data_IF_316762251761
#
_entry.id   IF_316762251761
#
_cell.length_a   1.000
_cell.length_b   1.000
_cell.length_c   1.000
_cell.angle_alpha   90.00
_cell.angle_beta   90.00
_cell.angle_gamma   90.00
#
_symmetry.space_group_name_H-M   'P 1'
#
loop_
_entity.id
_entity.type
_entity.pdbx_description
1 polymer ?
#
# COMPACT_ATOMS: atom_id res chain seq x y z
N UNK A 1 7.07 -7.47 -38.62
CA UNK A 1 7.33 -9.04 -37.63
C UNK A 1 7.54 -8.65 -36.44
N UNK A 2 6.52 -8.89 -35.37
CA UNK A 2 6.65 -9.34 -34.63
C UNK A 2 8.23 -10.39 -33.58
N UNK A 3 9.14 -9.40 -33.39
CA UNK A 3 10.62 -10.34 -32.78
C UNK A 3 10.02 -11.08 -31.21
N UNK A 4 9.57 -12.33 -31.65
CA UNK A 4 9.49 -13.05 -30.47
C UNK A 4 10.51 -12.90 -29.70
N UNK A 5 10.40 -12.12 -28.81
CA UNK A 5 10.93 -12.31 -27.22
C UNK A 5 11.47 -13.94 -26.86
N UNK A 6 12.57 -14.00 -26.69
CA UNK A 6 12.87 -15.22 -26.12
C UNK A 6 12.65 -15.44 -25.14
N UNK A 7 11.62 -16.98 -24.66
CA UNK A 7 11.11 -17.10 -23.32
C UNK A 7 12.40 -17.49 -22.81
N UNK A 8 12.67 -16.80 -21.17
CA UNK A 8 13.23 -17.73 -20.02
C UNK A 8 12.83 -19.02 -20.09
N UNK A 9 13.96 -19.89 -19.76
CA UNK A 9 14.11 -21.32 -19.36
C UNK A 9 14.25 -21.66 -17.99
N UNK A 10 15.04 -20.80 -17.33
CA UNK A 10 15.58 -21.34 -16.05
C UNK A 10 14.12 -21.18 -15.15
N UNK A 11 13.24 -20.80 -15.00
CA UNK A 11 12.41 -22.06 -14.29
C UNK A 11 11.89 -23.06 -14.76
N UNK A 12 12.00 -23.58 -16.18
CA UNK A 12 11.79 -25.10 -16.17
C UNK A 12 13.03 -26.15 -15.31
N UNK A 13 13.72 -25.37 -15.58
CA UNK A 13 15.35 -26.22 -15.07
C UNK A 13 15.09 -26.05 -13.41
N UNK A 14 14.62 -25.02 -12.18
CA UNK A 14 14.31 -25.34 -11.17
C UNK A 14 13.10 -26.18 -10.36
N UNK A 15 12.07 -26.11 -11.74
CA UNK A 15 11.40 -27.47 -11.85
C UNK A 15 11.81 -28.76 -11.41
N UNK A 16 12.39 -29.20 -12.87
CA UNK A 16 13.15 -29.84 -12.93
C UNK A 16 14.26 -30.61 -11.42
N UNK A 17 14.91 -29.52 -11.38
CA UNK A 17 15.94 -29.66 -10.21
C UNK A 17 15.09 -30.36 -8.57
N UNK A 18 14.16 -29.54 -8.64
CA UNK A 18 12.78 -29.72 -7.54
C UNK A 18 12.02 -31.43 -7.69
N UNK A 19 12.42 -31.73 -9.06
CA UNK A 19 11.40 -33.02 -8.98
C UNK A 19 12.35 -34.20 -8.89
N UNK A 20 13.83 -34.08 -8.72
CA UNK A 20 14.92 -35.03 -9.24
C UNK A 20 15.67 -34.81 -7.72
N UNK A 21 15.95 -33.81 -6.99
CA UNK A 21 16.45 -33.71 -5.61
C UNK A 21 15.50 -33.13 -4.66
N UNK A 22 16.22 -33.94 -3.45
CA UNK A 22 15.39 -33.60 -1.77
C UNK A 22 15.97 -32.24 -1.55
N UNK A 23 17.24 -31.72 -1.72
CA UNK A 23 18.05 -30.36 -1.72
C UNK A 23 18.46 -30.06 -3.34
N UNK A 24 18.57 -28.69 -3.04
CA UNK A 24 18.66 -27.67 -4.72
C UNK A 24 19.36 -26.61 -4.03
N UNK A 25 20.50 -25.97 -4.58
CA UNK A 25 21.09 -24.71 -4.59
C UNK A 25 21.34 -23.94 -6.00
N UNK A 26 20.67 -23.29 -6.14
CA UNK A 26 20.28 -22.75 -7.52
C UNK A 26 21.33 -21.04 -7.74
N UNK A 27 21.37 -21.10 -8.49
CA UNK A 27 21.86 -19.26 -9.17
C UNK A 27 21.35 -18.96 -10.36
N UNK A 28 19.93 -18.59 -10.35
CA UNK A 28 19.16 -17.59 -11.20
C UNK A 28 18.89 -16.34 -11.57
N UNK A 29 18.28 -15.67 -12.74
CA UNK A 29 17.56 -14.35 -12.73
C UNK A 29 16.07 -14.40 -11.62
N UNK A 30 16.74 -13.32 -10.63
CA UNK A 30 15.91 -13.08 -9.47
C UNK A 30 14.60 -12.13 -9.64
N UNK A 31 13.93 -12.32 -11.02
CA UNK A 31 13.39 -11.47 -11.61
C UNK A 31 11.65 -11.93 -11.04
N UNK A 32 11.53 -12.91 -10.78
CA UNK A 32 10.40 -13.79 -10.41
C UNK A 32 10.28 -13.52 -8.47
N UNK A 33 11.51 -13.05 -7.94
CA UNK A 33 11.18 -12.90 -6.81
C UNK A 33 10.37 -11.20 -6.61
N UNK A 34 10.04 -10.66 -6.98
CA UNK A 34 9.38 -9.30 -7.58
C UNK A 34 7.65 -9.75 -8.57
N UNK A 35 7.88 -10.65 -8.89
CA UNK A 35 6.97 -10.88 -9.65
C UNK A 35 6.35 -10.47 -10.63
N UNK A 36 7.98 -10.33 -11.63
CA UNK A 36 8.01 -9.42 -12.93
C UNK A 36 8.90 -10.52 -13.97
N UNK A 37 9.30 -9.93 -15.01
CA UNK A 37 9.95 -10.39 -16.39
C UNK A 37 8.82 -11.59 -17.01
N UNK A 38 9.14 -12.33 -17.70
CA UNK A 38 8.63 -13.37 -18.36
C UNK A 38 8.45 -14.61 -17.95
N UNK A 39 8.75 -15.20 -16.67
CA UNK A 39 7.87 -16.49 -16.27
C UNK A 39 6.22 -16.28 -16.06
N UNK A 40 5.94 -17.24 -16.60
CA UNK A 40 4.65 -17.20 -16.40
C UNK A 40 4.30 -16.72 -14.29
N UNK A 41 2.98 -16.18 -14.26
CA UNK A 41 2.46 -15.53 -13.39
C UNK A 41 2.39 -16.54 -12.08
N UNK A 42 1.58 -17.61 -12.75
CA UNK A 42 1.21 -18.71 -11.74
C UNK A 42 2.67 -19.32 -11.15
N UNK A 43 3.65 -19.51 -12.10
CA UNK A 43 4.81 -19.91 -11.48
C UNK A 43 5.65 -19.17 -10.70
N UNK A 44 5.89 -17.95 -10.99
CA UNK A 44 5.84 -17.10 -10.03
C UNK A 44 5.24 -17.31 -8.57
N UNK A 45 4.38 -17.45 -8.37
CA UNK A 45 3.40 -17.63 -7.34
C UNK A 45 3.81 -18.73 -6.67
N UNK A 46 3.95 -19.69 -7.30
CA UNK A 46 4.29 -21.35 -6.79
C UNK A 46 5.45 -21.19 -6.44
N UNK A 47 6.39 -20.55 -6.97
CA UNK A 47 7.93 -20.00 -6.27
C UNK A 47 7.69 -19.29 -4.38
N UNK A 48 7.02 -18.20 -4.86
CA UNK A 48 6.72 -17.28 -3.83
C UNK A 48 6.14 -18.11 -2.45
N UNK A 49 4.86 -19.00 -2.64
CA UNK A 49 4.55 -19.70 -1.89
C UNK A 49 5.27 -20.83 -1.32
N UNK A 50 6.47 -21.29 -1.95
CA UNK A 50 6.68 -22.90 -1.86
C UNK A 50 7.63 -22.70 0.08
N UNK A 51 7.19 -22.73 0.70
CA UNK A 51 7.65 -23.07 2.48
C UNK A 51 8.96 -23.60 2.43
N UNK A 52 8.87 -24.48 1.39
CA UNK A 52 10.51 -25.38 1.47
C UNK A 52 11.86 -24.40 1.02
N UNK A 53 11.41 -23.12 0.08
CA UNK A 53 12.43 -22.45 -0.66
C UNK A 53 12.65 -20.89 0.43
N UNK A 54 13.71 -20.71 0.11
CA UNK A 54 14.57 -19.81 0.95
C UNK A 54 15.69 -18.87 -0.34
N UNK A 55 15.59 -17.68 -0.09
CA UNK A 55 16.56 -16.84 -0.64
C UNK A 55 17.84 -16.64 0.19
N UNK A 56 18.98 -17.27 -0.20
CA UNK A 56 20.14 -17.23 0.34
C UNK A 56 20.83 -15.96 0.23
N UNK A 57 21.26 -15.34 -1.06
CA UNK A 57 21.73 -14.35 -1.38
C UNK A 57 20.78 -13.60 -2.81
N UNK A 58 20.81 -12.72 -2.20
CA UNK A 58 20.43 -11.60 -3.52
C UNK A 58 21.73 -10.53 -3.99
N UNK A 59 21.95 -10.64 -5.47
CA UNK A 59 22.54 -9.20 -5.62
C UNK A 59 21.67 -9.04 -6.90
N UNK A 60 21.53 -7.29 -6.67
CA UNK A 60 21.04 -6.39 -7.65
C UNK A 60 21.97 -6.38 -8.72
N UNK A 61 22.76 -6.10 -8.69
CA UNK A 61 23.82 -5.86 -10.04
C UNK A 61 24.19 -7.47 -10.60
N UNK A 62 23.91 -8.49 -11.47
CA UNK A 62 24.59 -9.87 -11.78
C UNK A 62 25.72 -9.45 -12.03
N UNK A 63 26.82 -8.62 -12.22
CA UNK A 63 28.49 -8.64 -12.66
C UNK A 63 29.19 -8.88 -10.94
N UNK A 64 28.37 -8.49 -9.87
CA UNK A 64 28.63 -9.15 -8.29
C UNK A 64 28.94 -10.57 -8.38
N UNK A 65 28.05 -11.34 -9.07
CA UNK A 65 28.09 -12.83 -9.36
C UNK A 65 28.36 -13.83 -10.28
N UNK A 66 28.33 -12.65 -12.06
CA UNK A 66 29.30 -13.13 -13.21
C UNK A 66 29.30 -11.81 -13.92
N UNK A 67 31.07 -11.65 -13.93
CA UNK A 67 31.40 -10.74 -14.44
C UNK A 67 30.80 -10.54 -15.73
N UNK A 68 30.84 -9.39 -16.85
CA UNK A 68 30.20 -8.92 -17.72
C UNK A 68 28.93 -9.15 -18.26
N UNK A 69 27.78 -9.63 -17.16
CA UNK A 69 26.70 -9.63 -17.05
C UNK A 69 25.84 -8.70 -17.13
N UNK A 70 25.11 -8.67 -17.63
CA UNK A 70 24.05 -7.63 -17.41
C UNK A 70 22.69 -8.23 -17.40
N UNK A 71 22.07 -9.24 -16.31
CA UNK A 71 20.73 -9.73 -15.74
C UNK A 71 20.32 -8.32 -15.05
N UNK A 72 19.31 -8.20 -15.75
CA UNK A 72 18.04 -7.17 -15.62
C UNK A 72 17.21 -7.59 -14.55
N UNK A 73 17.03 -7.24 -13.39
CA UNK A 73 16.37 -7.58 -12.10
C UNK A 73 17.31 -8.08 -10.92
N UNK A 74 18.42 -8.88 -10.92
CA UNK A 74 19.85 -8.74 -9.96
C UNK A 74 19.56 -10.82 -10.62
N UNK A 75 20.52 -11.55 -9.64
CA UNK A 75 20.52 -12.68 -9.50
C UNK A 75 20.58 -12.82 -7.94
N UNK A 76 19.94 -14.08 -7.77
CA UNK A 76 19.59 -15.23 -6.99
C UNK A 76 20.16 -16.14 -6.31
N UNK A 77 20.45 -16.66 -5.23
CA UNK A 77 20.81 -18.18 -4.72
C UNK A 77 19.57 -18.28 -3.95
N UNK A 78 19.05 -19.83 -4.67
CA UNK A 78 17.73 -19.68 -3.78
C UNK A 78 18.39 -21.66 -2.81
N UNK A 79 18.42 -21.82 -1.66
CA UNK A 79 17.88 -22.82 -1.18
C UNK A 79 16.42 -23.62 -1.16
N UNK A 80 16.44 -24.41 -1.03
CA UNK A 80 15.35 -25.79 -1.51
C UNK A 80 15.67 -27.20 -0.56
N UNK A 81 14.61 -27.00 0.53
CA UNK A 81 14.96 -28.36 1.40
C UNK A 81 13.52 -29.11 1.68
N UNK A 82 13.16 -29.93 1.00
CA UNK A 82 12.09 -30.87 1.18
C UNK A 82 11.67 -31.06 2.69
N UNK A 83 12.25 -31.17 3.57
CA UNK A 83 12.79 -31.51 4.84
C UNK A 83 12.33 -30.80 6.02
N UNK A 84 12.86 -29.16 5.39
CA UNK A 84 13.02 -28.15 6.06
C UNK A 84 11.53 -27.31 5.91
N UNK A 85 10.86 -26.61 6.79
CA UNK A 85 10.06 -25.69 6.37
C UNK A 85 10.40 -24.02 6.60
N UNK A 86 10.94 -23.04 5.87
CA UNK A 86 11.75 -22.38 5.87
C UNK A 86 10.51 -20.84 5.85
N UNK A 87 9.13 -21.13 5.57
CA UNK A 87 8.20 -20.20 5.85
C UNK A 87 8.13 -19.53 4.28
N UNK A 88 6.89 -19.70 3.79
CA UNK A 88 6.82 -18.69 2.26
C UNK A 88 7.05 -17.52 2.00
N UNK A 89 8.52 -17.61 1.20
CA UNK A 89 8.85 -15.93 0.86
C UNK A 89 7.27 -14.75 0.57
N UNK A 90 6.42 -14.63 -0.27
CA UNK A 90 5.34 -14.35 -0.87
C UNK A 90 5.87 -13.04 -1.08
N UNK A 91 6.50 -12.34 -0.36
CA UNK A 91 6.98 -11.19 -0.92
C UNK A 91 8.30 -11.45 -0.49
N UNK A 92 9.38 -10.43 -1.35
CA UNK A 92 10.74 -10.71 -1.49
C UNK A 92 11.05 -9.10 -1.53
N UNK A 93 11.90 -8.36 -0.63
CA UNK A 93 12.56 -7.21 -0.66
C UNK A 93 14.40 -7.32 -0.41
N UNK A 94 15.20 -6.95 -1.27
CA UNK A 94 16.39 -6.66 -1.38
C UNK A 94 17.39 -6.51 -0.05
N UNK A 95 16.41 -6.06 0.88
CA UNK A 95 16.83 -5.14 1.76
C UNK A 95 16.57 -6.45 3.03
N UNK A 96 17.67 -6.76 3.33
CA UNK A 96 18.03 -8.24 4.47
C UNK A 96 16.92 -8.18 5.85
N UNK A 97 17.22 -6.83 6.51
CA UNK A 97 16.64 -6.66 7.30
C UNK A 97 14.96 -6.08 7.58
N UNK A 98 14.57 -5.57 6.58
CA UNK A 98 13.43 -5.44 5.72
C UNK A 98 12.52 -6.76 5.46
N UNK A 99 13.10 -7.82 4.60
CA UNK A 99 12.77 -9.03 4.69
C UNK A 99 12.36 -9.48 5.93
N UNK A 100 13.16 -9.64 7.02
CA UNK A 100 12.87 -10.18 8.50
C UNK A 100 12.23 -9.73 9.26
N UNK A 101 12.15 -8.37 9.15
CA UNK A 101 11.04 -7.66 9.32
C UNK A 101 9.09 -8.08 9.11
N UNK A 102 9.60 -8.03 8.02
CA UNK A 102 8.26 -8.40 6.96
C UNK A 102 7.89 -10.22 7.48
N UNK A 103 9.17 -11.21 8.02
CA UNK A 103 8.45 -12.25 7.98
C UNK A 103 7.54 -12.17 9.38
N UNK A 104 8.43 -11.41 10.86
CA UNK A 104 7.80 -11.64 12.15
C UNK A 104 6.47 -10.60 12.03
N UNK A 105 6.41 -9.74 10.81
CA UNK A 105 4.98 -9.26 11.00
C UNK A 105 3.99 -9.82 10.64
N UNK A 106 4.07 -10.83 9.54
CA UNK A 106 3.21 -11.34 8.67
C UNK A 106 2.75 -12.84 9.26
N UNK A 107 3.66 -13.65 10.35
CA UNK A 107 3.44 -14.27 11.08
C UNK A 107 2.51 -14.34 12.71
N UNK A 108 2.48 -12.63 13.05
CA UNK A 108 1.64 -12.57 13.98
C UNK A 108 0.12 -11.96 13.40
N UNK A 109 0.11 -11.20 12.22
CA UNK A 109 -1.17 -10.57 11.65
C UNK A 109 -1.45 -10.79 10.21
N UNK A 110 -2.63 -11.44 10.43
CA UNK A 110 -3.11 -11.97 8.53
C UNK A 110 -3.88 -10.51 8.14
N UNK A 111 -4.48 -9.86 9.10
CA UNK A 111 -5.67 -9.05 8.40
C UNK A 111 -4.43 -7.58 8.20
N UNK A 112 -4.59 -7.30 6.70
CA UNK A 112 -3.74 -6.17 6.36
C UNK A 112 -4.58 -4.67 5.88
N UNK A 113 -4.02 -3.51 5.75
CA UNK A 113 -4.63 -1.71 5.51
C UNK A 113 -5.50 -2.43 4.08
N UNK A 114 -4.99 -3.13 2.76
CA UNK A 114 -5.87 -3.27 1.65
C UNK A 114 -7.32 -3.96 1.90
N UNK A 115 -7.89 -4.51 3.00
CA UNK A 115 -8.73 -4.82 3.24
C UNK A 115 -9.73 -3.45 3.38
N UNK A 116 -9.10 -2.54 3.95
CA UNK A 116 -9.96 -1.41 4.34
C UNK A 116 -10.11 -0.24 3.84
N UNK A 117 -9.04 0.03 2.63
CA UNK A 117 -8.79 0.69 1.71
C UNK A 117 -10.39 1.02 0.77
N UNK A 118 -10.45 2.20 0.83
CA UNK A 118 -10.98 2.88 0.17
C UNK A 118 -10.43 3.95 -0.95
N UNK A 119 -10.89 3.89 -2.11
CA UNK A 119 -9.62 4.40 -3.54
C UNK A 119 -10.35 5.18 -3.85
N UNK A 120 -9.48 6.10 -4.79
CA UNK A 120 -9.54 7.44 -5.25
C UNK A 120 -11.01 7.44 -5.69
N UNK A 121 -11.75 6.08 -6.48
CA UNK A 121 -13.12 6.18 -7.06
C UNK A 121 -14.25 5.60 -6.21
N UNK A 122 -13.95 6.08 -4.95
CA UNK A 122 -15.38 5.58 -3.85
C UNK A 122 -16.23 6.56 -4.20
N UNK A 123 -15.96 7.72 -3.75
CA UNK A 123 -17.97 8.35 -3.88
C UNK A 123 -17.55 8.47 -5.23
N UNK A 124 -19.09 9.00 -5.80
CA UNK A 124 -19.35 9.41 -6.98
C UNK A 124 -20.56 9.82 -6.83
N UNK A 125 -21.18 10.83 -8.19
CA UNK A 125 -22.38 11.56 -8.22
C UNK A 125 -23.25 10.82 -8.59
N UNK A 126 -24.75 10.93 -7.90
CA UNK A 126 -25.77 9.84 -7.87
C UNK A 126 -26.55 10.55 -9.48
N UNK A 127 -27.43 9.91 -9.80
CA UNK A 127 -28.40 10.21 -10.76
C UNK A 127 -29.20 11.47 -10.53
N UNK A 128 -29.25 12.03 -9.29
CA UNK A 128 -29.94 13.56 -9.24
C UNK A 128 -28.93 14.36 -9.52
N UNK A 129 -27.74 14.44 -9.86
CA UNK A 129 -26.85 15.14 -10.29
C UNK A 129 -27.44 15.90 -11.60
N UNK A 130 -27.52 14.96 -12.57
CA UNK A 130 -28.37 14.98 -13.65
C UNK A 130 -29.67 15.32 -14.56
N UNK A 131 -30.57 14.90 -13.42
CA UNK A 131 -31.68 15.23 -13.07
C UNK A 131 -32.02 16.79 -12.83
N UNK A 132 -31.26 17.20 -11.75
CA UNK A 132 -31.17 18.41 -11.59
C UNK A 132 -30.58 19.92 -12.09
N UNK A 133 -29.71 19.53 -12.93
CA UNK A 133 -28.83 19.82 -13.38
C UNK A 133 -27.80 19.13 -14.73
N UNK A 134 -29.29 19.44 -15.64
CA UNK A 134 -29.03 18.46 -17.04
C UNK A 134 -28.01 19.37 -17.93
N UNK A 135 -27.97 20.67 -17.23
CA UNK A 135 -26.69 21.68 -18.54
C UNK A 135 -25.58 21.36 -18.23
N UNK A 136 -25.09 20.60 -16.74
CA UNK A 136 -23.77 20.36 -16.23
C UNK A 136 -23.19 19.03 -17.15
N UNK A 137 -24.62 18.48 -18.02
CA UNK A 137 -23.75 16.88 -18.67
C UNK A 137 -22.99 17.22 -19.85
N UNK A 138 -21.83 16.24 -19.84
CA UNK A 138 -20.91 16.25 -20.65
C UNK A 138 -19.50 17.27 -20.27
N UNK A 139 -19.56 18.35 -19.22
CA UNK A 139 -18.42 18.93 -18.53
C UNK A 139 -17.75 18.18 -18.28
N UNK A 140 -17.76 16.59 -17.93
CA UNK A 140 -17.03 15.85 -17.05
C UNK A 140 -16.69 14.81 -18.02
N UNK A 141 -15.65 14.33 -17.66
CA UNK A 141 -15.58 12.89 -18.67
C UNK A 141 -16.86 11.64 -18.34
N UNK A 142 -16.52 10.54 -18.74
CA UNK A 142 -17.12 9.82 -18.58
C UNK A 142 -16.89 8.76 -17.38
N UNK A 143 -15.62 8.84 -17.07
CA UNK A 143 -14.96 8.28 -15.88
C UNK A 143 -14.98 9.32 -14.85
N UNK A 144 -15.11 10.59 -14.76
CA UNK A 144 -15.46 11.29 -13.52
C UNK A 144 -16.81 11.28 -13.32
N UNK A 145 -17.90 11.12 -14.57
CA UNK A 145 -19.40 11.33 -13.89
C UNK A 145 -19.53 9.95 -13.03
N UNK A 146 -18.59 8.84 -12.97
CA UNK A 146 -17.97 7.43 -12.01
C UNK A 146 -17.56 8.07 -10.54
N UNK A 147 -16.67 8.62 -10.54
CA UNK A 147 -15.94 9.52 -9.32
C UNK A 147 -15.70 11.10 -9.34
N UNK A 148 -15.94 11.01 -8.17
CA UNK A 148 -15.45 12.83 -8.32
C UNK A 148 -14.17 13.20 -8.32
N UNK A 149 -13.75 14.19 -9.43
CA UNK A 149 -12.45 14.37 -10.07
C UNK A 149 -11.65 14.82 -9.38
N UNK A 150 -10.37 14.95 -9.57
CA UNK A 150 -9.40 15.65 -9.08
C UNK A 150 -9.66 17.73 -9.06
N UNK A 151 -10.08 18.21 -9.92
CA UNK A 151 -10.78 19.27 -10.41
C UNK A 151 -12.13 19.90 -10.13
N UNK A 152 -12.20 18.91 -9.42
CA UNK A 152 -13.69 18.64 -9.72
C UNK A 152 -14.47 20.28 -9.49
N UNK A 153 -14.06 20.94 -8.50
CA UNK A 153 -14.36 22.38 -7.72
C UNK A 153 -14.71 23.42 -9.25
N UNK A 154 -13.29 23.09 -9.60
CA UNK A 154 -13.71 24.02 -11.17
C UNK A 154 -14.04 23.78 -12.06
N UNK A 155 -14.36 22.61 -12.56
CA UNK A 155 -15.46 22.05 -13.80
C UNK A 155 -16.68 22.11 -13.16
N UNK A 156 -17.27 22.54 -11.75
CA UNK A 156 -18.84 22.04 -11.44
C UNK A 156 -18.79 22.81 -10.05
N UNK A 157 -18.18 24.35 -10.69
CA UNK A 157 -18.63 25.25 -9.29
C UNK A 157 -19.84 25.73 -8.81
N UNK A 158 -21.12 25.46 -9.74
CA UNK A 158 -22.56 25.80 -9.67
C UNK A 158 -22.94 24.77 -8.39
N UNK A 159 -22.69 23.97 -8.15
CA UNK A 159 -22.84 22.38 -7.22
C UNK A 159 -21.91 22.37 -6.04
N UNK A 160 -21.49 23.48 -5.55
CA UNK A 160 -20.27 23.86 -4.52
C UNK A 160 -20.23 25.07 -4.01
N UNK A 161 -20.09 24.93 -2.54
CA UNK A 161 -19.89 26.34 -1.79
C UNK A 161 -18.30 25.87 -0.83
N UNK A 162 -18.00 26.67 -0.31
CA UNK A 162 -16.92 27.05 0.36
C UNK A 162 -16.95 26.91 1.55
N UNK A 163 -18.42 26.71 2.01
CA UNK A 163 -19.09 26.69 3.59
C UNK A 163 -20.37 26.25 3.54
N UNK A 164 -20.53 25.51 4.90
CA UNK A 164 -21.51 24.51 4.78
C UNK A 164 -22.99 25.51 5.15
N UNK A 165 -24.10 25.38 4.28
CA UNK A 165 -24.99 26.25 4.04
C UNK A 165 -26.06 25.76 4.82
N UNK A 166 -26.27 24.35 5.16
CA UNK A 166 -27.70 23.53 5.54
C UNK A 166 -26.43 22.42 6.28
N UNK A 167 -27.82 21.89 6.74
CA UNK A 167 -27.39 19.98 7.70
C UNK A 167 -27.53 19.05 6.62
N UNK A 168 -28.49 19.53 5.31
CA UNK A 168 -28.53 18.48 4.27
C UNK A 168 -27.41 18.72 3.52
N UNK A 169 -26.21 19.18 3.40
CA UNK A 169 -25.32 19.31 3.06
C UNK A 169 -23.99 18.03 3.71
N UNK A 170 -23.09 17.85 2.23
CA UNK A 170 -21.92 17.05 2.59
C UNK A 170 -20.67 17.54 2.37
N UNK A 171 -19.47 17.16 2.97
CA UNK A 171 -17.93 17.81 2.59
C UNK A 171 -17.07 16.98 1.78
N UNK A 172 -16.72 17.49 0.61
CA UNK A 172 -15.55 16.75 -0.33
C UNK A 172 -14.57 17.55 0.13
N UNK A 173 -13.51 16.65 0.54
CA UNK A 173 -12.14 17.12 0.87
C UNK A 173 -11.45 17.18 -0.63
N UNK A 174 -10.55 18.09 -0.82
CA UNK A 174 -10.28 18.06 -2.22
C UNK A 174 -8.91 18.86 -2.42
N UNK A 175 -8.39 19.20 -3.09
CA UNK A 175 -7.36 20.48 -3.82
C UNK A 175 -8.08 21.61 -4.64
N UNK A 176 -7.75 22.90 -4.37
CA UNK A 176 -7.93 24.24 -5.15
C UNK A 176 -6.39 24.51 -5.26
N UNK A 177 -6.10 25.04 -6.41
CA UNK A 177 -4.34 25.24 -6.28
C UNK A 177 -3.06 25.20 -5.62
N UNK A 178 -3.41 24.06 -5.44
CA UNK A 178 -2.39 22.63 -4.42
C UNK A 178 -2.55 23.02 -3.07
N UNK A 179 -3.73 23.83 -2.50
CA UNK A 179 -4.36 23.87 -1.20
C UNK A 179 -5.27 23.08 -0.81
N UNK A 180 -5.57 22.17 0.66
CA UNK A 180 -6.14 21.52 0.63
C UNK A 180 -7.47 22.74 0.83
N UNK A 181 -8.75 21.68 0.58
CA UNK A 181 -9.87 22.33 1.26
C UNK A 181 -11.25 21.48 0.86
N UNK A 182 -12.30 21.99 2.05
CA UNK A 182 -13.31 20.76 2.09
C UNK A 182 -14.62 21.42 1.27
N UNK A 183 -15.10 21.42 0.09
CA UNK A 183 -16.02 22.29 -0.52
C UNK A 183 -16.93 21.57 -0.08
N UNK A 184 -18.47 21.87 0.16
CA UNK A 184 -19.79 21.37 0.53
C UNK A 184 -20.89 21.56 -0.81
N UNK A 185 -21.74 20.43 -0.85
CA UNK A 185 -22.60 20.22 -1.90
C UNK A 185 -23.96 19.07 -1.40
N UNK A 186 -25.21 19.48 -1.45
CA UNK A 186 -26.46 18.34 -1.42
C UNK A 186 -25.62 17.11 -0.97
N UNK A 187 -26.43 16.46 -0.58
CA UNK A 187 -26.13 15.04 -0.24
C UNK A 187 -26.38 14.14 -1.10
N UNK A 188 -27.85 14.57 -1.49
CA UNK A 188 -28.80 13.92 -2.71
C UNK A 188 -27.81 13.53 -4.01
N UNK A 189 -26.48 14.44 -4.24
CA UNK A 189 -26.04 14.24 -5.06
C UNK A 189 -25.12 13.38 -5.62
N UNK A 190 -24.87 13.01 -4.09
CA UNK A 190 -23.35 11.91 -4.44
C UNK A 190 -24.20 10.36 -3.84
N UNK A 191 -23.70 9.54 -4.36
CA UNK A 191 -23.77 7.87 -4.14
C UNK A 191 -23.89 8.02 -2.30
N UNK A 192 -24.54 7.20 -1.81
CA UNK A 192 -24.21 6.53 -0.29
C UNK A 192 -22.96 5.85 -0.64
N UNK A 193 -21.93 5.76 0.38
CA UNK A 193 -20.91 5.02 0.76
C UNK A 193 -20.33 4.80 1.99
N UNK A 194 -20.38 3.14 2.57
CA UNK A 194 -20.53 2.67 3.86
C UNK A 194 -19.28 3.64 4.46
N UNK A 195 -18.60 4.06 4.27
CA UNK A 195 -17.50 4.94 5.02
C UNK A 195 -17.63 6.21 5.43
N UNK A 196 -18.60 7.17 4.10
CA UNK A 196 -19.36 8.59 4.14
C UNK A 196 -19.73 9.07 5.46
N UNK A 197 -20.63 8.32 6.35
CA UNK A 197 -21.19 8.67 7.24
C UNK A 197 -20.00 8.09 8.76
N UNK A 198 -18.79 7.96 8.40
CA UNK A 198 -18.51 7.16 9.61
C UNK A 198 -16.86 8.20 9.26
N UNK A 199 -16.33 8.38 10.67
CA UNK A 199 -14.63 8.70 11.09
C UNK A 199 -13.84 7.67 10.40
N UNK A 200 -12.72 8.47 9.49
CA UNK A 200 -11.36 7.84 8.55
C UNK A 200 -10.22 8.74 8.56
N UNK A 201 -9.44 8.18 8.06
CA UNK A 201 -8.26 8.51 8.07
C UNK A 201 -8.52 8.84 6.34
N UNK A 202 -7.55 9.81 6.06
CA UNK A 202 -7.56 10.49 4.20
C UNK A 202 -5.77 10.46 4.26
N UNK A 203 -5.58 10.01 3.34
CA UNK A 203 -4.05 9.77 2.57
C UNK A 203 -3.96 10.83 1.03
N UNK A 204 -2.94 11.41 0.73
CA UNK A 204 -2.82 11.65 -0.58
C UNK A 204 -2.94 10.88 -1.64
N UNK A 205 -3.36 9.83 -2.95
CA UNK A 205 -3.84 9.28 -3.45
C UNK A 205 -2.12 8.75 -4.29
N UNK A 206 -1.71 9.88 -3.93
CA UNK A 206 -0.01 10.23 -4.49
C UNK A 206 1.10 11.10 -3.53
N UNK A 207 2.26 10.29 -3.39
CA UNK A 207 3.37 10.81 -2.23
C UNK A 207 4.77 9.98 -2.59
N UNK A 208 5.74 11.08 -2.60
CA UNK A 208 6.97 10.93 -2.88
C UNK A 208 7.25 10.39 -4.61
N UNK A 209 8.57 10.52 -4.76
CA UNK A 209 9.07 10.43 -6.21
C UNK A 209 8.59 9.09 -6.78
N UNK A 210 9.24 7.52 -5.62
CA UNK A 210 9.17 6.49 -6.02
C UNK A 210 10.24 5.95 -6.27
N UNK A 211 11.39 6.87 -5.81
CA UNK A 211 12.58 6.35 -5.99
C UNK A 211 13.05 5.18 -4.93
N UNK A 212 14.16 4.49 -5.35
CA UNK A 212 14.30 3.09 -4.23
C UNK A 212 14.91 3.93 -2.95
N UNK A 213 15.57 4.74 -2.86
CA UNK A 213 16.01 5.42 -1.36
C UNK A 213 14.69 6.27 -0.64
N UNK A 214 13.71 6.42 -1.27
CA UNK A 214 12.41 7.09 -1.00
C UNK A 214 11.45 6.14 -0.23
N UNK A 215 11.42 4.51 -0.76
CA UNK A 215 10.77 4.13 -0.02
C UNK A 215 10.94 3.64 1.62
N UNK A 216 11.52 3.99 2.30
CA UNK A 216 11.44 3.97 3.78
C UNK A 216 11.86 5.56 4.13
N UNK A 217 12.33 6.36 2.91
CA UNK A 217 11.93 7.98 4.07
C UNK A 217 10.41 8.48 4.04
N UNK A 218 10.37 9.66 4.75
CA UNK A 218 9.45 10.74 4.81
C UNK A 218 9.17 11.14 3.88
N UNK A 219 8.20 12.34 3.26
CA UNK A 219 6.85 11.38 3.57
C UNK A 219 5.56 10.28 3.17
N UNK A 220 6.69 8.90 3.03
CA UNK A 220 6.32 8.21 2.66
C UNK A 220 4.43 7.99 2.66
N UNK A 221 4.37 8.30 3.43
CA UNK A 221 2.31 8.17 3.35
C UNK A 221 1.94 9.80 2.87
N UNK A 222 2.30 10.86 3.12
CA UNK A 222 2.33 11.88 2.99
C UNK A 222 1.82 12.92 3.81
N UNK A 223 1.21 13.99 4.27
CA UNK A 223 0.66 14.09 5.42
C UNK A 223 -0.84 13.58 5.39
N UNK A 224 -1.28 12.68 6.73
CA UNK A 224 -2.42 12.12 6.75
C UNK A 224 -3.25 12.87 7.75
N UNK A 225 -4.66 13.01 7.36
CA UNK A 225 -5.34 13.34 8.21
C UNK A 225 -6.58 12.77 8.85
N UNK A 226 -7.41 12.98 10.06
CA UNK A 226 -8.63 12.33 10.05
C UNK A 226 -10.04 13.15 9.30
N UNK A 227 -10.82 12.21 8.64
CA UNK A 227 -11.79 12.74 8.23
C UNK A 227 -12.95 12.50 8.81
N UNK A 228 -13.73 13.64 8.96
CA UNK A 228 -15.25 13.31 10.32
C UNK A 228 -16.24 12.77 9.28
N UNK A 229 -17.24 12.21 9.65
CA UNK A 229 -18.50 12.31 9.31
C UNK A 229 -19.31 12.88 8.05
N UNK A 230 -19.79 12.34 7.05
CA UNK A 230 -20.36 13.21 5.82
C UNK A 230 -19.38 14.25 5.50
N UNK A 231 -17.86 13.35 4.98
CA UNK A 231 -17.31 14.21 4.57
C UNK A 231 -16.70 12.99 3.54
N UNK A 232 -16.62 13.24 2.50
CA UNK A 232 -15.76 12.51 1.31
C UNK A 232 -15.03 13.35 0.75
N UNK A 233 -13.65 12.32 -0.04
CA UNK A 233 -12.79 12.48 -1.04
C UNK A 233 -13.03 12.90 -2.43
N UNK A 234 -12.20 13.72 -3.23
CA UNK A 234 -11.54 13.66 -4.50
C UNK A 234 -10.50 12.71 -4.73
N UNK A 235 -10.84 12.21 -6.26
CA UNK A 235 -9.70 11.26 -6.65
C UNK A 235 -8.33 12.11 -5.85
N UNK A 236 -7.79 13.24 -5.48
CA UNK A 236 -6.83 13.34 -5.05
C UNK A 236 -6.26 12.53 -3.74
N UNK A 237 -6.90 11.78 -3.19
CA UNK A 237 -7.20 11.36 -2.13
C UNK A 237 -7.64 9.27 -1.96
N UNK A 238 -7.23 9.07 -0.92
CA UNK A 238 -7.58 7.79 -0.38
C UNK A 238 -7.85 7.64 1.14
N UNK A 239 -9.02 6.76 1.47
CA UNK A 239 -9.17 6.77 2.72
C UNK A 239 -8.99 5.10 3.39
N UNK A 240 -8.69 5.00 4.77
CA UNK A 240 -8.99 3.79 4.99
C UNK A 240 -10.12 4.10 6.86
N UNK A 241 -10.70 2.95 6.21
CA UNK A 241 -11.53 2.68 7.38
C UNK A 241 -12.72 2.80 7.96
N UNK A 242 -13.72 3.12 8.18
CA UNK A 242 -15.07 3.58 8.16
C UNK A 242 -15.31 3.18 10.03
N UNK A 243 -14.86 3.88 10.98
CA UNK A 243 -14.73 4.03 12.35
C UNK A 243 -16.13 4.92 12.98
N UNK A 244 -16.56 4.21 14.46
CA UNK A 244 -17.37 4.67 14.91
C UNK A 244 -17.56 6.04 15.98
N UNK A 245 -16.19 6.43 15.87
CA UNK A 245 -15.20 6.71 16.87
C UNK A 245 -14.00 7.88 16.13
N UNK A 246 -14.16 8.88 16.52
CA UNK A 246 -13.28 9.98 15.97
C UNK A 246 -11.30 9.51 16.66
N UNK A 247 -11.74 8.67 18.04
CA UNK A 247 -10.44 7.99 18.66
C UNK A 247 -10.02 7.36 17.70
N UNK A 248 -10.84 6.36 17.39
CA UNK A 248 -10.12 5.26 16.69
C UNK A 248 -9.68 5.46 15.25
N UNK A 249 -9.95 6.72 14.63
CA UNK A 249 -9.77 7.12 13.62
C UNK A 249 -8.51 7.43 14.04
N UNK A 250 -7.84 8.52 14.95
CA UNK A 250 -6.94 8.97 15.43
C UNK A 250 -5.96 8.15 15.95
N UNK A 251 -6.28 6.91 16.19
CA UNK A 251 -5.55 6.05 16.82
C UNK A 251 -5.04 4.96 15.32
N UNK A 252 -5.68 4.71 14.16
CA UNK A 252 -5.18 4.81 13.04
C UNK A 252 -4.12 5.46 12.27
N UNK A 253 -4.41 6.84 12.69
CA UNK A 253 -3.29 7.65 11.75
C UNK A 253 -2.43 7.59 12.85
N UNK A 254 -2.06 7.45 13.58
CA UNK A 254 -0.95 7.22 14.63
C UNK A 254 0.03 6.35 14.40
N UNK A 255 -0.89 5.25 13.94
CA UNK A 255 -0.14 4.08 13.65
C UNK A 255 0.05 3.68 12.09
N UNK A 256 -0.43 4.21 11.18
CA UNK A 256 -0.36 4.41 9.70
C UNK A 256 1.27 6.12 9.60
N UNK A 257 2.11 6.56 11.12
CA UNK A 257 2.90 7.38 10.75
C UNK A 257 4.05 6.34 11.59
N UNK A 258 3.82 5.15 12.13
CA UNK A 258 4.96 4.25 12.97
C UNK A 258 5.54 4.18 11.95
N UNK A 259 7.28 3.67 12.21
CA UNK A 259 7.98 3.63 11.58
C UNK A 259 7.55 1.55 10.77
N UNK A 260 7.35 0.59 11.90
CA UNK A 260 6.31 -0.98 11.15
C UNK A 260 5.68 -0.28 10.00
N UNK A 261 4.53 0.42 9.96
CA UNK A 261 3.93 0.34 8.84
C UNK A 261 4.38 1.03 7.97
N UNK A 262 4.76 2.32 8.09
CA UNK A 262 6.13 2.98 6.81
C UNK A 262 6.54 1.72 6.25
N UNK A 263 7.38 1.14 6.77
CA UNK A 263 8.50 0.29 6.37
C UNK A 263 7.68 -1.10 5.58
N UNK A 264 6.76 -1.63 6.20
CA UNK A 264 5.70 -2.27 5.69
C UNK A 264 5.51 -2.28 3.96
N UNK A 265 4.67 -1.09 4.66
CA UNK A 265 4.30 -0.30 3.21
C UNK A 265 5.16 -0.24 1.75
N UNK A 266 6.29 0.03 2.32
CA UNK A 266 7.94 0.24 1.88
C UNK A 266 7.71 -0.67 0.70
N UNK A 267 7.64 -2.23 1.12
CA UNK A 267 8.24 -3.37 0.54
C UNK A 267 7.66 -3.65 -0.62
N UNK A 268 6.18 -2.89 -0.67
CA UNK A 268 5.62 -3.22 -1.87
C UNK A 268 5.52 -1.53 -2.73
N UNK A 269 5.53 -0.55 -2.08
CA UNK A 269 5.31 0.74 -2.68
C UNK A 269 6.51 1.02 -3.59
N UNK A 270 6.80 1.01 -4.41
CA UNK A 270 7.67 1.12 -5.27
C UNK A 270 7.49 2.04 -6.20
N UNK A 271 6.74 2.87 -5.93
CA UNK A 271 6.00 4.40 -7.28
C UNK A 271 5.38 5.09 -6.07
N UNK A 272 5.18 6.22 -6.82
CA UNK A 272 4.67 7.34 -6.24
C UNK A 272 2.92 7.37 -5.33
N UNK A 273 2.32 6.29 -5.99
CA UNK A 273 1.10 5.76 -5.74
C UNK A 273 0.87 5.08 -4.52
N UNK A 274 -0.18 5.82 -3.93
CA UNK A 274 -0.69 4.90 -2.66
C UNK A 274 -1.84 4.30 -2.96
N UNK A 275 -2.63 4.10 -4.09
CA UNK A 275 -3.96 4.24 -4.26
C UNK A 275 -4.04 2.45 -4.93
N UNK A 276 -3.15 1.63 -4.64
CA UNK A 276 -3.66 0.45 -5.48
C UNK A 276 -3.32 -0.79 -3.62
N UNK A 277 -4.42 -1.06 -3.86
CA UNK A 277 -4.37 -1.87 -2.80
C UNK A 277 -3.48 -3.21 -2.62
N UNK A 278 -2.72 -3.32 -3.09
CA UNK A 278 -2.07 -4.12 -3.30
C UNK A 278 -0.67 -3.74 -2.70
N UNK A 279 -0.13 -2.19 -2.50
CA UNK A 279 0.97 -1.70 -1.72
C UNK A 279 0.42 -1.91 -0.35
N UNK A 280 -0.89 -1.70 0.02
CA UNK A 280 -1.19 -1.92 1.37
C UNK A 280 -1.51 -3.30 2.24
N UNK A 281 -1.11 -4.26 1.35
CA UNK A 281 -0.87 -5.58 1.61
C UNK A 281 -0.24 -6.31 3.12
N UNK A 282 0.95 -5.82 2.91
CA UNK A 282 1.64 -6.33 3.90
C UNK A 282 1.69 -4.85 5.33
N UNK A 283 0.73 -4.00 5.02
CA UNK A 283 0.72 -3.35 5.89
C UNK A 283 -0.23 -3.67 7.21
N UNK A 284 0.09 -4.26 8.60
CA UNK A 284 -0.99 -4.90 9.14
C UNK A 284 -2.02 -3.95 9.82
N UNK A 285 -3.37 -4.89 9.57
CA UNK A 285 -4.09 -4.25 10.29
C UNK A 285 -4.94 -4.54 12.16
N UNK A 286 -5.07 -3.43 12.56
CA UNK A 286 -5.40 -3.62 13.65
C UNK A 286 -6.41 -3.26 14.49
N UNK A 287 -7.23 -3.41 15.20
CA UNK A 287 -8.63 -2.84 15.82
C UNK A 287 -7.61 -1.87 16.70
N UNK A 288 -8.37 -0.69 16.39
CA UNK A 288 -7.92 0.95 16.74
C UNK A 288 -8.86 1.43 18.48
N UNK A 289 -9.38 0.18 18.53
CA UNK A 289 -10.53 0.52 20.31
C UNK A 289 -9.07 0.17 21.43
N UNK A 290 -9.82 0.42 22.40
CA UNK A 290 -9.32 0.32 23.46
C UNK A 290 -9.35 -1.28 24.19
N UNK A 291 -9.77 -2.45 23.28
CA UNK A 291 -9.54 -3.77 23.40
C UNK A 291 -8.19 -3.78 22.92
N UNK A 292 -7.76 -3.65 22.08
CA UNK A 292 -6.33 -3.61 21.42
C UNK A 292 -5.29 -4.16 22.61
N UNK A 293 -4.48 -4.86 21.85
CA UNK A 293 -3.29 -5.32 22.34
C UNK A 293 -2.24 -4.31 22.20
N UNK A 294 -1.97 -3.17 21.54
CA UNK A 294 -1.41 -2.22 21.73
C UNK A 294 -2.61 -0.66 22.44
N UNK A 295 -2.13 0.04 23.26
CA UNK A 295 -2.61 1.05 23.88
C UNK A 295 -2.13 2.37 23.18
N UNK A 296 -3.23 2.83 22.20
CA UNK A 296 -3.34 3.55 20.85
C UNK A 296 -3.29 5.01 21.53
N UNK A 297 -3.58 5.42 23.45
CA UNK A 297 -3.61 6.80 23.50
C UNK A 297 -2.49 7.16 24.06
N UNK A 298 -1.13 6.63 23.50
CA UNK A 298 0.24 7.07 23.57
C UNK A 298 0.30 7.83 22.78
N UNK A 299 1.88 8.36 22.72
CA UNK A 299 2.45 8.59 21.73
C UNK A 299 3.05 8.00 20.59
N UNK A 300 3.40 8.12 19.22
CA UNK A 300 3.71 7.17 18.22
C UNK A 300 4.68 6.39 18.59
N UNK A 301 5.93 7.27 19.37
CA UNK A 301 7.32 6.73 19.87
C UNK A 301 6.79 5.69 20.65
N UNK A 302 6.17 5.38 21.57
CA UNK A 302 5.23 4.67 22.42
C UNK A 302 5.07 3.59 22.27
N UNK A 303 3.97 3.79 20.72
CA UNK A 303 3.12 2.93 20.26
C UNK A 303 4.63 1.99 19.42
N UNK A 304 5.38 2.75 18.94
CA UNK A 304 6.43 1.80 18.12
C UNK A 304 7.20 0.94 18.58
N UNK A 305 7.30 1.65 20.17
CA UNK A 305 8.22 0.21 20.91
C UNK A 305 7.10 -0.90 21.33
N UNK A 306 6.17 -0.79 21.52
CA UNK A 306 4.87 -1.36 21.68
C UNK A 306 4.76 -2.53 20.92
N UNK A 307 5.00 -1.92 19.34
CA UNK A 307 5.05 -2.59 18.16
C UNK A 307 5.71 -3.28 17.90
N UNK A 308 7.04 -2.85 18.82
CA UNK A 308 8.97 -3.88 18.90
C UNK A 308 8.32 -5.40 19.70
N UNK A 309 7.85 -4.86 20.80
CA UNK A 309 7.82 -5.70 21.55
C UNK A 309 6.78 -6.95 21.22
N UNK A 310 5.08 -6.27 20.49
CA UNK A 310 4.62 -7.12 20.08
C UNK A 310 4.69 -8.44 18.60
N UNK A 311 5.47 -7.75 18.03
CA UNK A 311 6.01 -8.46 17.02
C UNK A 311 7.63 -9.11 17.34
N UNK A 312 7.62 -8.85 18.46
CA UNK A 312 9.51 -9.47 18.77
C UNK A 312 10.63 -9.01 17.81
N UNK A 313 10.56 -8.10 17.40
CA UNK A 313 11.59 -7.41 16.65
C UNK A 313 12.57 -7.28 17.56
N UNK A 314 14.08 -7.68 16.85
CA UNK A 314 15.47 -8.09 17.18
C UNK A 314 16.02 -6.53 17.58
N UNK A 315 16.78 -6.33 18.49
CA UNK A 315 17.50 -4.91 18.71
C UNK A 315 17.83 -4.30 17.31
N UNK A 316 18.32 -5.17 16.55
CA UNK A 316 19.68 -4.85 15.44
C UNK A 316 18.70 -4.68 13.85
N UNK A 317 17.13 -5.23 13.87
CA UNK A 317 16.39 -4.72 12.86
C UNK A 317 15.51 -3.03 13.52
N UNK A 318 15.11 -3.36 14.76
CA UNK A 318 14.89 -1.85 15.36
C UNK A 318 15.96 -0.76 15.33
N UNK A 319 17.08 -0.84 15.30
CA UNK A 319 18.31 -0.14 15.06
C UNK A 319 18.07 0.35 13.25
N UNK A 320 18.30 -0.27 12.51
CA UNK A 320 17.80 -0.42 10.87
C UNK A 320 16.50 0.45 10.59
N UNK A 321 15.67 0.07 11.63
CA UNK A 321 14.26 0.86 11.14
C UNK A 321 14.45 2.54 12.03
N UNK A 322 15.21 2.56 12.87
CA UNK A 322 15.70 3.88 13.08
C UNK A 322 16.39 4.82 12.37
N UNK A 323 17.32 4.33 11.80
CA UNK A 323 18.25 4.51 10.62
C UNK A 323 17.41 4.66 9.92
N UNK A 324 16.99 4.15 9.61
CA UNK A 324 16.11 4.20 7.15
C UNK A 324 14.62 4.85 7.46
N UNK A 325 14.10 4.41 8.47
CA UNK A 325 12.81 4.82 8.56
C UNK A 325 12.63 6.50 9.31
N UNK A 326 12.84 7.25 8.43
CA UNK A 326 12.71 8.69 8.94
C UNK A 326 11.23 8.87 10.03
N UNK A 327 11.72 9.28 10.95
CA UNK A 327 10.07 9.73 12.57
C UNK A 327 9.29 10.42 11.48
N UNK A 328 8.19 10.30 11.87
CA UNK A 328 6.99 11.03 11.93
C UNK A 328 6.59 11.11 12.83
N UNK A 329 6.02 12.82 13.67
CA UNK A 329 5.04 13.08 14.65
C UNK A 329 3.85 13.15 14.55
#
# INVERSE_FOLDING_TARGET
GEVARDEPIYHKFMDLAYEVADKAVLITPARFLFNAGQTPKVWNQKMLEDEHLKVVYFAQKSEEVFPNTDIKGGVAVTYRDVNQNFGAIETFTPIEWLNDLLHLVRNKVKKSFNEYLYGKSSYKFSSSLYNRYPELKGRVSLAEEKSIGSNIFEKLPEIFSDKKQSDNQIGIYGRINNERVTNWLDSDLIEEHPNLNKYKVFLPASNGSGAIGEVLSTPLVGTPLVGTPLVGHTQTFISFGAFDTEVEAENCLKYIKTDIARAMLGTLKVTQHNQSKEVWSNVPWFDFNDYSQIDWSKSVEEIERQLYDYFNVPDNIIAELKANVRRMD
#
